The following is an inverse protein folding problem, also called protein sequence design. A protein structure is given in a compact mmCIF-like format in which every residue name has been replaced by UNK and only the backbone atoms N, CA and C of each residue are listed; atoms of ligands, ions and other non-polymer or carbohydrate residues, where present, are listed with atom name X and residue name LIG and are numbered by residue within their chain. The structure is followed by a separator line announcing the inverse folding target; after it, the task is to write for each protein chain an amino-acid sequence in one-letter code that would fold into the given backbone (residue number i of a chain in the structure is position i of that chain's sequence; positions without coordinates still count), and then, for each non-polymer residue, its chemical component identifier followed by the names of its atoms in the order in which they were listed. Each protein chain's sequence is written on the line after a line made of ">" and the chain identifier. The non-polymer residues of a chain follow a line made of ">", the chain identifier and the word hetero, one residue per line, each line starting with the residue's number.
data_IF_997005716269
#
_entry.id   IF_997005716269
#
_cell.length_a   1.000
_cell.length_b   1.000
_cell.length_c   1.000
_cell.angle_alpha   90.00
_cell.angle_beta   90.00
_cell.angle_gamma   90.00
#
_symmetry.space_group_name_H-M   'P 1'
#
loop_
_entity.id
_entity.type
_entity.pdbx_description
1 polymer ?
#
# COMPACT_ATOMS: atom_id res chain seq x y z
N UNK A 1 -19.38 4.18 10.26
CA UNK A 1 -18.18 4.95 10.57
C UNK A 1 -17.34 4.24 9.72
N UNK A 2 -16.59 4.80 8.24
CA UNK A 2 -16.05 4.25 7.57
C UNK A 2 -14.07 4.70 7.78
N UNK A 3 -13.31 3.53 7.60
CA UNK A 3 -11.87 3.46 8.32
C UNK A 3 -11.50 2.93 6.82
N UNK A 4 -10.90 3.69 6.54
CA UNK A 4 -10.25 3.98 5.01
C UNK A 4 -8.64 3.62 5.11
N UNK A 5 -8.32 3.99 5.82
CA UNK A 5 -6.28 3.05 5.85
C UNK A 5 -6.81 1.95 6.55
N UNK A 6 -7.49 1.21 7.18
CA UNK A 6 -7.87 -0.09 8.13
C UNK A 6 -8.32 -0.75 6.82
N UNK A 7 -9.42 -0.51 5.93
CA UNK A 7 -10.03 -1.06 4.92
C UNK A 7 -8.58 -1.71 3.87
N UNK A 8 -8.25 -0.80 3.80
CA UNK A 8 -7.20 -0.49 2.24
C UNK A 8 -5.92 -1.45 2.96
N UNK A 9 -5.37 -1.18 4.29
CA UNK A 9 -4.33 -2.20 4.90
C UNK A 9 -5.27 -3.83 4.88
N UNK A 10 -6.22 -3.63 5.37
CA UNK A 10 -7.06 -5.03 5.40
C UNK A 10 -6.94 -5.66 3.86
N UNK A 11 -7.51 -5.21 2.94
CA UNK A 11 -7.41 -5.71 1.34
C UNK A 11 -6.03 -5.63 0.95
N UNK A 12 -5.20 -5.57 1.21
CA UNK A 12 -3.31 -5.64 0.95
C UNK A 12 -3.39 -6.45 1.61
N UNK A 13 -3.50 -6.97 2.90
CA UNK A 13 -2.96 -8.09 3.36
C UNK A 13 -3.47 -9.44 3.00
N UNK A 14 -4.67 -9.27 2.78
CA UNK A 14 -5.67 -10.26 1.98
C UNK A 14 -4.56 -10.89 0.68
N UNK A 15 -3.91 -10.13 0.26
CA UNK A 15 -3.30 -11.04 -0.92
C UNK A 15 -1.79 -11.40 -0.15
N UNK A 16 -1.16 -12.61 -0.47
CA UNK A 16 -0.62 -13.44 -0.14
C UNK A 16 1.09 -12.94 -1.25
N UNK A 17 1.01 -11.87 -1.11
CA UNK A 17 2.66 -11.17 -1.89
C UNK A 17 4.01 -11.79 -1.81
N UNK A 18 4.10 -12.91 -1.75
CA UNK A 18 5.84 -13.34 -0.81
C UNK A 18 6.14 -13.17 -1.79
N UNK A 19 7.43 -12.31 -1.26
CA UNK A 19 8.65 -11.80 -2.84
C UNK A 19 8.87 -12.83 -3.59
N UNK A 20 9.21 -12.54 -4.70
CA UNK A 20 9.18 -11.05 -5.40
C UNK A 20 7.54 -11.09 -5.87
N UNK A 21 6.70 -12.08 -5.46
CA UNK A 21 5.51 -11.95 -6.50
C UNK A 21 4.55 -10.58 -5.54
N UNK A 22 3.86 -9.47 -6.57
CA UNK A 22 2.77 -8.38 -5.85
C UNK A 22 1.99 -8.92 -5.59
N UNK A 23 1.16 -10.41 -5.77
CA UNK A 23 -0.30 -10.26 -5.99
C UNK A 23 -1.02 -9.21 -5.64
N UNK A 24 -0.95 -8.45 -7.07
CA UNK A 24 -2.15 -7.73 -7.50
C UNK A 24 -2.13 -6.53 -6.17
N UNK A 25 -0.95 -6.07 -5.09
CA UNK A 25 -1.18 -5.11 -4.11
C UNK A 25 -0.84 -3.74 -5.16
N UNK A 26 0.41 -3.65 -5.72
CA UNK A 26 0.45 -2.41 -6.55
C UNK A 26 -0.91 -1.89 -7.76
N UNK A 27 -1.53 -3.12 -8.04
CA UNK A 27 -2.47 -2.86 -9.15
C UNK A 27 -3.71 -1.90 -7.97
N UNK A 28 -3.87 -2.15 -6.62
CA UNK A 28 -4.59 -1.84 -5.85
C UNK A 28 -4.41 -0.31 -5.61
N UNK A 29 -3.07 -0.24 -5.50
CA UNK A 29 -2.37 1.31 -5.33
C UNK A 29 -2.88 1.94 -6.49
N UNK A 30 -2.21 1.61 -7.33
CA UNK A 30 -2.17 2.33 -8.85
C UNK A 30 -3.89 3.12 -8.76
N UNK A 31 -4.50 2.23 -8.90
CA UNK A 31 -6.15 2.84 -8.57
C UNK A 31 -6.24 3.58 -8.32
N UNK A 32 -5.80 3.74 -6.89
CA UNK A 32 -6.59 4.66 -5.74
C UNK A 32 -5.63 5.92 -6.14
N UNK A 33 -4.08 6.01 -6.68
CA UNK A 33 -3.51 6.94 -7.01
C UNK A 33 -3.85 7.77 -8.17
N UNK A 34 -4.21 7.22 -9.35
CA UNK A 34 -4.52 7.79 -10.25
C UNK A 34 -5.84 7.98 -10.25
N UNK A 35 -6.91 7.57 -9.54
CA UNK A 35 -7.92 8.29 -8.95
C UNK A 35 -7.88 9.56 -8.43
N UNK A 36 -6.90 10.07 -8.40
CA UNK A 36 -6.71 11.78 -7.50
C UNK A 36 -5.42 12.41 -8.47
N UNK A 37 -5.53 11.71 -10.01
CA UNK A 37 -4.41 12.41 -10.38
C UNK A 37 -3.02 12.14 -10.72
N UNK A 38 -2.60 11.48 -9.84
CA UNK A 38 -1.05 10.47 -10.45
C UNK A 38 -0.45 10.22 -11.53
N UNK A 39 0.20 10.47 -12.28
CA UNK A 39 0.44 9.92 -13.34
C UNK A 39 1.70 8.65 -12.82
N UNK A 40 1.42 7.53 -13.46
CA UNK A 40 2.04 6.40 -12.60
C UNK A 40 2.75 5.51 -13.82
N UNK A 41 4.02 5.25 -13.81
CA UNK A 41 4.89 4.61 -14.52
C UNK A 41 5.77 3.29 -14.00
N UNK A 42 4.89 1.81 -14.70
CA UNK A 42 5.46 0.65 -14.44
C UNK A 42 6.99 0.56 -14.84
N UNK A 43 7.55 -0.58 -13.65
CA UNK A 43 8.88 -0.24 -13.93
C UNK A 43 9.61 -1.41 -13.74
N UNK A 44 8.38 -2.60 -13.91
CA UNK A 44 9.00 -4.00 -13.89
C UNK A 44 10.03 -4.74 -14.27
N UNK A 45 11.34 -5.65 -13.46
CA UNK A 45 12.35 -6.20 -13.95
C UNK A 45 12.62 -7.65 -13.40
N UNK A 46 12.79 -8.32 -14.57
CA UNK A 46 12.43 -10.14 -14.43
C UNK A 46 11.20 -10.12 -13.65
N UNK A 47 11.12 -10.64 -12.10
CA UNK A 47 9.90 -11.38 -11.99
C UNK A 47 9.59 -9.90 -10.48
N UNK A 48 10.06 -9.15 -10.63
CA UNK A 48 9.76 -8.01 -9.68
C UNK A 48 8.94 -7.08 -10.35
N UNK A 49 8.10 -6.63 -10.18
CA UNK A 49 7.18 -5.29 -9.95
C UNK A 49 7.34 -4.25 -9.73
N UNK A 50 7.34 -3.06 -10.24
CA UNK A 50 7.84 -1.61 -9.34
C UNK A 50 6.61 -0.47 -10.06
N UNK A 51 6.70 0.21 -9.62
CA UNK A 51 6.18 1.67 -10.21
C UNK A 51 6.51 3.15 -9.35
N UNK A 52 6.51 4.05 -10.43
CA UNK A 52 7.01 4.89 -9.86
C UNK A 52 5.79 5.99 -10.13
N UNK A 53 5.19 6.74 -9.14
CA UNK A 53 3.44 7.62 -9.29
C UNK A 53 4.08 9.23 -8.73
N UNK A 54 3.87 9.76 -9.55
CA UNK A 54 3.85 11.51 -9.35
C UNK A 54 2.62 12.25 -9.90
N UNK A 55 2.57 13.28 -8.70
CA UNK A 55 1.84 14.66 -9.15
C UNK A 55 2.37 15.92 -8.37
N UNK A 56 1.92 16.80 -9.76
CA UNK A 56 2.85 18.00 -9.11
C UNK A 56 4.22 18.28 -9.76
N UNK A 57 4.49 18.92 -9.79
CA UNK A 57 5.87 18.78 -10.17
C UNK A 57 7.20 20.22 -9.16
N UNK A 58 8.33 20.40 -9.52
CA UNK A 58 9.51 21.13 -8.51
C UNK A 58 10.41 20.12 -7.73
N UNK A 59 10.14 20.86 -6.34
CA UNK A 59 10.74 19.65 -5.26
C UNK A 59 9.88 18.64 -4.74
N UNK A 60 10.60 17.38 -4.46
CA UNK A 60 9.71 16.38 -4.77
C UNK A 60 10.00 15.71 -3.41
N UNK A 61 8.77 15.37 -2.79
CA UNK A 61 8.72 14.32 -2.01
C UNK A 61 8.33 12.90 -1.90
N UNK A 62 8.91 12.02 -1.88
CA UNK A 62 9.01 10.77 -2.25
C UNK A 62 8.29 9.95 -1.26
N UNK A 63 7.60 9.02 -1.16
CA UNK A 63 6.92 7.67 0.07
C UNK A 63 7.76 6.28 -0.59
N UNK A 64 8.80 5.99 -0.05
CA UNK A 64 9.07 4.56 -0.79
C UNK A 64 8.25 3.11 0.72
N UNK A 65 8.11 2.18 -0.26
CA UNK A 65 7.52 1.02 0.45
C UNK A 65 7.67 0.23 -0.16
N UNK A 66 7.24 -1.41 -0.15
CA UNK A 66 7.20 -2.41 -0.56
C UNK A 66 6.28 -3.54 -0.13
N UNK A 67 5.55 -3.79 -1.05
CA UNK A 67 4.20 -5.09 -1.26
C UNK A 67 4.39 -5.92 -0.82
N UNK A 68 5.76 -7.02 -1.25
CA UNK A 68 6.45 -8.01 -0.52
C UNK A 68 6.16 -8.35 0.68
N UNK A 69 5.81 -9.73 1.36
CA UNK A 69 5.98 -10.26 2.61
C UNK A 69 6.60 -11.38 2.67
N UNK A 70 7.65 -11.62 3.84
CA UNK A 70 8.27 -12.78 4.22
C UNK A 70 7.29 -14.09 4.29
N UNK A 71 7.66 -15.07 3.41
CA UNK A 71 6.55 -16.17 4.55
C UNK A 71 6.03 -16.05 5.76
N UNK A 72 4.50 -16.97 5.60
CA UNK A 72 3.85 -16.48 6.90
C UNK A 72 4.97 -17.84 8.12
N UNK A 73 5.64 -18.83 7.84
CA UNK A 73 5.98 -20.00 7.70
C UNK A 73 4.83 -20.79 8.60
N UNK A 74 4.63 -21.80 9.28
CA UNK A 74 3.83 -22.52 9.60
C UNK A 74 2.10 -21.94 10.11
N UNK A 75 1.57 -21.72 9.66
CA UNK A 75 -0.30 -21.20 9.65
C UNK A 75 -0.81 -21.80 10.70
N UNK A 76 -0.84 -23.16 10.81
CA UNK A 76 -1.21 -23.33 12.10
C UNK A 76 -0.88 -22.87 13.64
N UNK A 77 0.03 -22.46 13.41
CA UNK A 77 1.01 -21.38 14.64
C UNK A 77 0.38 -20.22 14.59
N UNK A 78 -0.24 -19.82 13.73
CA UNK A 78 -0.96 -18.33 13.79
C UNK A 78 -2.51 -18.61 14.30
N UNK A 79 -2.93 -17.71 15.76
CA UNK A 79 -3.98 -17.33 15.91
C UNK A 79 -5.47 -17.53 14.81
N UNK A 80 -4.88 -16.61 14.02
CA UNK A 80 -6.00 -16.26 12.56
C UNK A 80 -5.16 -16.50 11.01
N UNK A 81 -5.52 -17.15 10.11
CA UNK A 81 -4.59 -17.39 8.65
C UNK A 81 -3.69 -16.08 8.85
N UNK A 82 -2.57 -16.38 8.09
CA UNK A 82 -1.94 -14.91 8.00
C UNK A 82 -2.23 -13.81 7.11
N UNK A 83 -2.83 -14.39 5.94
CA UNK A 83 -3.66 -13.74 5.20
C UNK A 83 -5.08 -13.48 5.04
N UNK A 84 -5.74 -13.91 6.53
CA UNK A 84 -7.06 -13.27 6.65
C UNK A 84 -6.85 -12.19 7.98
N UNK A 85 -6.50 -10.93 7.39
CA UNK A 85 -6.57 -9.58 8.31
C UNK A 85 -8.08 -9.71 9.34
N UNK A 86 -7.33 -10.04 10.55
CA UNK A 86 -8.31 -9.68 11.94
C UNK A 86 -8.52 -8.90 13.21
N UNK A 87 -8.93 -7.81 13.13
CA UNK A 87 -9.12 -7.13 14.57
C UNK A 87 -9.49 -7.79 15.49
N UNK A 88 -8.55 -7.60 16.32
CA UNK A 88 -8.77 -8.00 18.09
C UNK A 88 -8.24 -7.59 18.77
N UNK A 89 -8.92 -6.40 20.21
CA UNK A 89 -8.33 -5.96 21.10
C UNK A 89 -7.60 -4.42 20.15
N UNK A 90 -8.16 -4.45 19.57
CA UNK A 90 -7.92 -2.89 19.04
C UNK A 90 -6.53 -3.05 17.52
N UNK A 91 -5.96 -4.91 17.65
CA UNK A 91 -4.68 -4.53 16.86
C UNK A 91 -5.32 -5.17 15.56
N UNK A 92 -4.64 -5.05 14.66
CA UNK A 92 -4.52 -5.41 13.12
C UNK A 92 -3.53 -6.75 13.05
N UNK A 93 -3.84 -8.00 12.94
CA UNK A 93 -3.34 -8.76 12.90
C UNK A 93 -3.26 -9.64 11.44
N UNK A 94 -2.08 -9.99 11.02
CA UNK A 94 -2.01 -10.47 9.33
C UNK A 94 -0.49 -10.49 8.95
N UNK A 95 -0.17 -10.96 7.97
CA UNK A 95 1.11 -10.76 7.68
C UNK A 95 1.10 -9.58 6.64
N UNK A 96 2.25 -8.87 6.96
CA UNK A 96 2.23 -7.36 6.24
C UNK A 96 1.54 -6.55 7.12
N UNK A 97 0.73 -6.45 7.98
CA UNK A 97 0.59 -5.43 8.81
C UNK A 97 0.63 -4.48 9.50
N UNK A 98 2.07 -4.87 10.00
CA UNK A 98 3.25 -3.63 10.56
C UNK A 98 4.16 -3.63 9.27
N UNK A 99 4.85 -4.88 8.25
CA UNK A 99 5.77 -4.72 7.09
C UNK A 99 5.34 -5.18 6.07
N UNK A 100 4.70 -3.99 5.29
CA UNK A 100 4.43 -2.65 6.18
C UNK A 100 3.31 -2.14 5.19
N UNK A 101 2.23 -3.15 5.11
CA UNK A 101 0.83 -2.76 4.25
C UNK A 101 0.32 -1.68 5.04
N UNK A 102 0.40 -1.49 6.56
CA UNK A 102 -0.52 -0.80 7.37
C UNK A 102 0.45 0.62 6.64
N UNK A 103 1.55 0.78 6.78
CA UNK A 103 2.40 2.29 6.05
C UNK A 103 1.72 2.36 4.92
N UNK A 104 1.72 1.64 3.90
CA UNK A 104 1.25 1.87 2.38
C UNK A 104 0.07 2.33 2.28
N UNK A 105 -0.96 1.92 3.11
CA UNK A 105 -2.59 1.94 3.27
C UNK A 105 -2.30 3.19 3.93
N UNK A 106 -1.67 3.76 5.06
CA UNK A 106 -1.92 5.26 5.40
C UNK A 106 -1.53 6.26 4.72
N UNK A 107 0.14 6.09 3.97
CA UNK A 107 0.30 7.12 3.02
C UNK A 107 -0.18 7.16 1.62
N UNK A 108 -1.35 6.42 1.06
CA UNK A 108 -2.26 6.30 0.08
C UNK A 108 -3.25 7.21 0.01
N UNK A 109 -4.08 6.93 1.74
CA UNK A 109 -4.74 7.36 2.22
C UNK A 109 -4.48 9.29 2.30
N UNK A 110 -3.18 9.27 3.24
CA UNK A 110 -2.68 10.42 3.17
C UNK A 110 -2.60 11.64 1.96
N UNK A 111 -2.05 10.77 1.04
CA UNK A 111 -2.29 11.64 -0.33
C UNK A 111 -3.46 12.04 -0.85
N UNK A 112 -4.72 11.00 -1.15
CA UNK A 112 -6.28 11.68 -1.19
C UNK A 112 -6.46 12.75 -0.36
N UNK A 113 -6.30 12.44 0.97
CA UNK A 113 -6.60 13.66 1.78
C UNK A 113 -5.35 15.20 1.37
N UNK A 114 -4.60 14.79 1.18
CA UNK A 114 -3.71 16.08 1.13
C UNK A 114 -3.88 16.61 -0.39
N UNK A 115 -4.36 15.94 -1.09
CA UNK A 115 -5.02 16.52 -2.36
C UNK A 115 -5.75 17.37 -2.34
N UNK A 116 -7.00 16.35 -2.07
CA UNK A 116 -8.46 16.85 -1.72
C UNK A 116 -8.30 18.39 -0.83
N UNK A 117 -7.35 18.56 -0.44
CA UNK A 117 -7.05 20.06 0.82
C UNK A 117 -6.53 20.71 0.23
N UNK A 118 -5.35 20.51 -0.84
CA UNK A 118 -4.11 21.13 -1.42
C UNK A 118 -4.27 20.60 -3.07
N UNK A 119 -5.46 20.61 -3.60
CA UNK A 119 -5.41 20.12 -5.23
C UNK A 119 -4.54 20.92 -6.27
N UNK A 120 -4.07 22.07 -5.73
CA UNK A 120 -2.80 23.05 -6.46
C UNK A 120 -1.44 23.03 -5.89
N UNK A 121 -1.21 22.09 -4.84
CA UNK A 121 0.02 21.65 -4.27
C UNK A 121 1.31 22.59 -5.06
N UNK A 122 2.08 23.08 -4.37
CA UNK A 122 3.52 23.77 -4.98
C UNK A 122 4.57 22.90 -5.71
N UNK A 123 4.62 21.79 -4.93
CA UNK A 123 5.28 20.57 -4.97
C UNK A 123 4.98 19.38 -5.96
N UNK A 124 6.15 18.42 -5.94
CA UNK A 124 5.43 17.16 -6.48
C UNK A 124 5.82 16.02 -5.57
N UNK A 125 4.69 15.17 -5.38
CA UNK A 125 4.25 14.20 -4.25
C UNK A 125 4.79 13.00 -5.40
N UNK A 126 5.38 11.83 -5.30
CA UNK A 126 5.30 10.76 -5.20
C UNK A 126 5.28 9.32 -4.54
N UNK A 127 5.81 8.41 -4.79
CA UNK A 127 5.53 7.08 -4.68
C UNK A 127 6.61 6.00 -5.66
#
# INVERSE_FOLDING_TARGET
>A
MSCPVIELAQQLIRRPSLSPDDAGCQALMIERLRAIGFTVEPMDFGDTQNFWAWRGHGETLAFAGHTDVVPAGDADRWINPPFEPTIRDGMLFGRGAADMKGSLAAMVVAAERFVAQYPNHRGRLAF
#
